data_IF_327899472764
#
_entry.id   IF_327899472764
#
_cell.length_a   1.000
_cell.length_b   1.000
_cell.length_c   1.000
_cell.angle_alpha   90.00
_cell.angle_beta   90.00
_cell.angle_gamma   90.00
#
_symmetry.space_group_name_H-M   'P 1'
#
loop_
_entity.id
_entity.type
_entity.pdbx_description
1 polymer ?
#
# COMPACT_ATOMS: atom_id res chain seq x y z
N UNK A 1 15.73 0.47 17.30
CA UNK A 1 14.53 -0.55 16.50
C UNK A 1 13.77 0.04 15.74
N UNK A 2 13.00 0.93 16.17
CA UNK A 2 11.82 2.03 15.75
C UNK A 2 12.27 2.96 14.69
N UNK A 3 13.43 3.19 14.88
CA UNK A 3 13.65 4.01 13.41
C UNK A 3 14.40 3.21 12.26
N UNK A 4 14.76 1.97 11.86
CA UNK A 4 14.60 1.52 10.90
C UNK A 4 13.64 1.11 10.36
N UNK A 5 12.30 1.15 11.24
CA UNK A 5 10.70 0.83 10.87
C UNK A 5 10.57 2.39 10.04
N UNK A 6 10.85 3.25 10.96
CA UNK A 6 10.39 4.60 10.50
C UNK A 6 11.33 4.89 9.44
N UNK A 7 12.51 4.72 9.05
CA UNK A 7 12.89 4.90 8.17
C UNK A 7 12.48 4.06 6.61
N UNK A 8 11.84 2.87 6.97
CA UNK A 8 11.48 2.01 5.65
C UNK A 8 9.98 2.62 5.33
N UNK A 9 8.75 3.21 6.54
CA UNK A 9 8.15 4.35 6.34
C UNK A 9 8.16 5.16 5.25
N UNK A 10 9.19 5.90 5.66
CA UNK A 10 9.76 7.20 4.71
C UNK A 10 9.79 6.84 3.58
N UNK A 11 10.55 5.70 3.34
CA UNK A 11 10.71 4.97 1.63
C UNK A 11 9.90 4.93 0.66
N UNK A 12 8.76 4.00 1.73
CA UNK A 12 7.08 3.99 1.75
C UNK A 12 6.10 5.05 1.11
N UNK A 13 6.58 6.04 1.96
CA UNK A 13 6.13 7.22 1.56
C UNK A 13 6.36 7.82 0.24
N UNK A 14 7.60 7.89 -0.35
CA UNK A 14 8.21 8.56 -1.36
C UNK A 14 8.02 7.58 -2.77
N UNK A 15 7.74 6.21 -2.47
CA UNK A 15 7.16 5.21 -3.84
C UNK A 15 5.80 5.66 -3.83
N UNK A 16 4.93 6.16 -2.46
CA UNK A 16 3.55 6.04 -3.14
C UNK A 16 2.91 7.76 -3.40
N UNK A 17 4.09 8.53 -3.52
CA UNK A 17 3.91 9.73 -3.57
C UNK A 17 4.26 9.47 -4.99
N UNK A 18 5.63 8.47 -6.00
CA UNK A 18 5.67 8.59 -7.19
C UNK A 18 4.45 7.62 -7.60
N UNK A 19 3.93 6.94 -7.35
CA UNK A 19 2.42 6.11 -7.54
C UNK A 19 1.32 7.30 -8.04
N UNK A 20 1.29 7.85 -6.92
CA UNK A 20 0.44 9.40 -7.07
C UNK A 20 0.66 9.73 -8.53
N UNK A 21 1.59 10.13 -8.90
CA UNK A 21 1.88 11.44 -9.50
C UNK A 21 2.11 10.01 -11.00
N UNK A 22 2.22 9.12 -10.87
CA UNK A 22 1.89 8.04 -12.30
C UNK A 22 0.56 8.01 -12.41
N UNK A 23 -0.36 7.72 -11.22
CA UNK A 23 -1.65 7.96 -11.83
C UNK A 23 -2.60 8.89 -12.03
N UNK A 24 -1.86 10.35 -11.79
CA UNK A 24 -2.42 11.80 -11.93
C UNK A 24 -2.06 11.90 -13.24
N UNK A 25 -0.51 11.06 -13.85
CA UNK A 25 -0.02 11.79 -14.93
C UNK A 25 -1.10 10.34 -16.36
N UNK A 26 -1.93 9.55 -15.98
CA UNK A 26 -2.32 8.19 -16.56
C UNK A 26 -3.52 8.89 -16.71
N UNK A 27 -4.42 9.37 -15.99
CA UNK A 27 -5.67 10.29 -15.65
C UNK A 27 -5.54 11.58 -16.65
N UNK A 28 -3.92 12.19 -17.11
CA UNK A 28 -4.53 13.57 -18.07
C UNK A 28 -4.99 13.06 -19.87
N UNK A 29 -5.04 12.21 -19.91
CA UNK A 29 -5.67 11.78 -21.13
C UNK A 29 -4.90 12.28 -22.29
N UNK A 30 -4.05 12.22 -22.46
CA UNK A 30 -3.14 13.07 -23.81
C UNK A 30 -2.33 11.88 -24.33
N UNK A 31 -2.28 10.55 -23.60
CA UNK A 31 -1.31 9.77 -23.82
C UNK A 31 -1.36 8.50 -24.63
N UNK A 32 -0.64 7.94 -25.39
CA UNK A 32 -1.10 6.47 -26.06
C UNK A 32 -1.56 5.44 -25.04
N UNK A 33 -1.55 4.35 -26.04
CA UNK A 33 -1.80 3.27 -25.12
C UNK A 33 -0.65 2.32 -24.64
N UNK A 34 0.40 2.25 -25.63
CA UNK A 34 1.40 2.37 -25.32
C UNK A 34 2.26 2.85 -24.08
N UNK A 35 1.89 4.43 -23.85
CA UNK A 35 2.40 4.88 -22.75
C UNK A 35 1.35 4.98 -21.26
N UNK A 36 0.73 4.85 -21.96
CA UNK A 36 -0.18 4.12 -20.44
C UNK A 36 0.02 2.60 -19.71
N UNK A 37 0.33 1.34 -20.45
CA UNK A 37 1.32 0.55 -20.59
C UNK A 37 2.13 0.50 -19.74
N UNK A 38 3.06 1.02 -20.45
CA UNK A 38 4.46 1.77 -19.58
C UNK A 38 4.25 2.09 -18.19
N UNK A 39 3.60 3.48 -18.19
CA UNK A 39 3.65 3.95 -16.73
C UNK A 39 2.46 2.98 -15.85
N UNK A 40 2.10 1.97 -15.96
CA UNK A 40 0.95 0.39 -15.76
C UNK A 40 2.31 -0.37 -15.09
N UNK A 41 3.30 -0.59 -16.09
CA UNK A 41 4.06 -1.65 -15.48
C UNK A 41 5.36 -0.57 -14.61
N UNK A 42 5.52 0.33 -14.61
CA UNK A 42 6.03 1.20 -13.55
C UNK A 42 5.03 1.32 -12.00
N UNK A 43 3.81 1.28 -12.16
CA UNK A 43 3.26 1.37 -11.15
C UNK A 43 3.01 0.05 -10.43
N UNK A 44 3.19 -1.03 -10.92
CA UNK A 44 3.10 -2.14 -10.38
C UNK A 44 4.66 -2.97 -9.63
N UNK A 45 5.47 -1.81 -10.57
CA UNK A 45 7.25 -2.54 -10.13
C UNK A 45 7.27 -1.60 -8.86
N UNK A 46 6.87 -0.21 -8.44
CA UNK A 46 6.45 0.36 -7.29
C UNK A 46 5.83 -0.38 -6.12
N UNK A 47 4.55 -1.43 -6.61
CA UNK A 47 3.85 -1.95 -5.83
C UNK A 47 5.05 -3.06 -5.16
N UNK A 48 5.80 -3.80 -6.29
CA UNK A 48 6.68 -4.99 -5.80
C UNK A 48 7.30 -4.39 -5.26
N UNK A 49 8.31 -2.97 -5.29
CA UNK A 49 8.63 -2.81 -4.40
C UNK A 49 9.05 -2.40 -3.03
N UNK A 50 7.78 -1.87 -2.72
CA UNK A 50 6.79 -1.65 -1.57
C UNK A 50 6.14 -3.13 -0.79
N UNK A 51 5.97 -4.22 -1.58
CA UNK A 51 6.02 -5.73 -0.86
C UNK A 51 7.22 -6.14 -0.77
N UNK A 52 8.76 -5.81 -1.37
CA UNK A 52 9.91 -6.33 -1.13
C UNK A 52 9.89 -5.37 0.38
N UNK A 53 10.29 -4.27 0.50
CA UNK A 53 10.15 -3.47 1.90
C UNK A 53 10.23 -4.19 3.00
N UNK A 54 8.76 -4.39 2.96
CA UNK A 54 7.96 -5.38 3.81
C UNK A 54 8.50 -6.28 4.35
N UNK A 55 8.42 -7.10 2.96
CA UNK A 55 9.78 -8.99 3.48
C UNK A 55 10.65 -8.67 3.74
N UNK A 56 11.86 -7.66 3.38
CA UNK A 56 13.04 -7.97 3.65
C UNK A 56 13.61 -6.75 5.11
N UNK A 57 12.71 -6.08 5.29
CA UNK A 57 13.53 -4.84 6.19
C UNK A 57 13.56 -5.57 7.74
N UNK A 58 14.63 -5.43 8.26
CA UNK A 58 15.14 -6.87 9.35
C UNK A 58 15.94 -5.83 10.32
N UNK A 59 16.18 -6.19 11.57
CA UNK A 59 17.04 -6.01 12.39
C UNK A 59 17.63 -6.95 13.43
N UNK A 60 19.23 -6.85 13.64
CA UNK A 60 19.38 -8.32 14.79
C UNK A 60 19.04 -9.58 13.64
N UNK A 61 19.02 -9.83 12.36
CA UNK A 61 18.39 -10.87 12.01
C UNK A 61 17.05 -10.97 12.16
N UNK A 62 16.54 -10.15 12.66
CA UNK A 62 14.62 -10.04 13.03
C UNK A 62 13.85 -9.24 12.07
N UNK A 63 12.86 -10.00 11.47
CA UNK A 63 12.38 -9.36 10.38
C UNK A 63 11.39 -8.13 10.89
N UNK A 64 10.72 -7.32 11.06
CA UNK A 64 9.96 -6.33 11.14
C UNK A 64 8.50 -6.07 10.61
N UNK A 65 8.37 -7.02 9.35
CA UNK A 65 6.93 -6.30 9.13
C UNK A 65 6.52 -7.55 8.55
N UNK A 66 7.38 -8.75 7.57
CA UNK A 66 6.79 -9.59 6.93
C UNK A 66 6.05 -10.62 7.44
N UNK A 67 5.28 -11.34 6.58
CA UNK A 67 4.69 -12.45 6.95
C UNK A 67 5.07 -13.63 6.86
N UNK A 68 4.87 -14.74 7.45
CA UNK A 68 5.38 -15.96 7.52
C UNK A 68 4.74 -16.33 6.06
N UNK A 69 6.19 -17.08 5.84
CA UNK A 69 5.87 -17.25 4.59
C UNK A 69 6.26 -16.71 2.90
N UNK A 70 6.58 -15.26 3.21
CA UNK A 70 6.52 -14.32 2.37
C UNK A 70 8.15 -13.51 2.50
N UNK A 71 7.95 -13.50 4.21
CA UNK A 71 9.42 -12.95 5.05
C UNK A 71 10.62 -13.48 4.25
N UNK A 72 11.72 -12.69 4.36
CA UNK A 72 13.19 -13.43 4.15
C UNK A 72 13.42 -14.35 5.29
N UNK A 73 13.14 -13.73 6.71
CA UNK A 73 13.23 -14.98 7.73
C UNK A 73 12.66 -16.07 7.53
N UNK A 74 11.30 -15.80 6.78
CA UNK A 74 10.02 -17.21 6.81
C UNK A 74 9.42 -17.46 7.88
N UNK A 75 9.39 -16.42 9.37
CA UNK A 75 8.53 -16.18 10.52
C UNK A 75 8.04 -14.90 10.09
N UNK A 76 6.60 -14.76 10.85
CA UNK A 76 6.05 -13.52 10.97
C UNK A 76 7.33 -12.30 11.77
N UNK A 77 7.38 -11.34 11.17
CA UNK A 77 7.78 -10.10 11.39
C UNK A 77 7.23 -9.38 13.28
N UNK A 78 8.29 -8.89 13.32
CA UNK A 78 7.92 -8.31 15.18
C UNK A 78 6.94 -7.33 15.73
N UNK A 79 6.61 -6.55 14.14
CA UNK A 79 5.34 -5.68 13.78
C UNK A 79 4.11 -6.52 13.71
N UNK A 80 3.96 -7.69 13.35
CA UNK A 80 2.94 -8.69 13.34
C UNK A 80 1.81 -9.18 14.24
N UNK A 81 2.69 -8.21 15.86
CA UNK A 81 1.96 -8.44 16.85
C UNK A 81 1.84 -7.61 18.09
N UNK A 82 1.65 -7.25 18.95
CA UNK A 82 1.99 -5.94 19.80
C UNK A 82 3.50 -6.35 20.12
N UNK A 83 4.23 -5.48 20.85
CA UNK A 83 5.63 -5.01 20.99
C UNK A 83 5.91 -4.44 22.14
N UNK A 84 6.25 -5.03 23.46
CA UNK A 84 6.54 -4.45 24.21
C UNK A 84 8.09 -4.31 25.15
N UNK A 85 8.26 -2.98 25.30
CA UNK A 85 9.37 -2.57 25.21
C UNK A 85 9.54 -2.22 26.71
N UNK A 86 11.02 -2.65 27.62
CA UNK A 86 10.66 -2.27 29.04
C UNK A 86 11.71 -1.24 28.71
N UNK A 87 10.95 0.26 29.34
CA UNK A 87 11.30 1.67 29.55
C UNK A 87 11.97 2.05 30.56
N UNK A 88 11.94 1.69 31.70
CA UNK A 88 12.46 1.67 32.82
C UNK A 88 13.34 0.37 33.78
N UNK A 89 13.53 0.60 34.78
CA UNK A 89 13.80 0.07 35.88
C UNK A 89 13.14 -1.14 36.59
N UNK A 90 11.57 -0.56 36.53
CA UNK A 90 10.65 -1.35 37.57
C UNK A 90 9.92 -2.43 36.64
N UNK A 91 9.26 -3.88 36.68
CA UNK A 91 8.88 -4.62 35.61
C UNK A 91 7.65 -3.58 35.02
N UNK A 92 6.76 -2.88 35.66
CA UNK A 92 6.02 -2.19 34.95
C UNK A 92 6.53 -0.94 34.18
N UNK A 93 7.48 -0.81 34.26
CA UNK A 93 7.99 -0.17 33.39
C UNK A 93 7.89 -0.06 31.77
N UNK A 94 6.82 -0.61 31.08
CA UNK A 94 6.95 -0.83 30.04
C UNK A 94 5.69 0.22 28.67
N UNK A 95 6.52 0.30 27.65
CA UNK A 95 5.87 0.58 26.09
C UNK A 95 5.34 -0.62 25.26
N UNK A 96 4.02 -0.79 24.85
CA UNK A 96 3.85 -1.31 23.96
C UNK A 96 3.46 -0.43 23.01
N UNK A 97 3.92 -0.76 21.80
CA UNK A 97 3.58 -0.90 20.27
C UNK A 97 2.57 -1.72 19.35
N UNK A 98 1.71 -1.30 19.24
CA UNK A 98 0.39 -2.61 18.16
C UNK A 98 0.50 -1.63 17.08
N UNK A 99 0.87 -2.05 15.98
CA UNK A 99 0.97 -1.78 14.69
C UNK A 99 0.43 -2.92 13.50
N UNK A 100 -0.23 -3.83 14.00
CA UNK A 100 -0.53 -4.72 13.08
C UNK A 100 -2.05 -4.36 12.59
N UNK A 101 -3.04 -4.37 13.11
CA UNK A 101 -4.16 -3.75 12.53
C UNK A 101 -3.72 -3.06 11.18
N UNK A 102 -2.97 -1.74 11.35
CA UNK A 102 -2.45 -0.51 10.82
C UNK A 102 -1.92 -1.07 9.80
N UNK A 103 -0.72 -2.25 10.17
CA UNK A 103 -0.31 -2.97 8.46
C UNK A 103 -1.28 -3.72 8.07
N UNK A 104 -2.20 -4.27 8.39
CA UNK A 104 -3.12 -5.35 7.98
C UNK A 104 -3.84 -4.26 6.97
N UNK A 105 -4.26 -3.54 7.15
CA UNK A 105 -5.20 -2.61 6.36
C UNK A 105 -3.91 -1.53 5.24
N UNK A 106 -2.86 -1.61 5.45
CA UNK A 106 -2.16 -0.95 4.65
C UNK A 106 -2.09 -2.33 3.47
N UNK A 107 -1.45 -2.99 3.77
CA UNK A 107 -1.31 -4.21 2.66
C UNK A 107 -2.73 -4.41 1.96
N UNK A 108 -3.51 -4.59 2.79
CA UNK A 108 -5.61 -4.79 1.99
C UNK A 108 -5.37 -3.30 0.85
N UNK A 109 -4.91 -2.50 1.37
CA UNK A 109 -5.35 -1.07 0.62
C UNK A 109 -4.46 -1.52 -0.52
N UNK A 110 -3.30 -1.50 -0.41
CA UNK A 110 -2.09 -1.32 -1.47
C UNK A 110 -2.74 -2.89 -2.62
N UNK A 111 -3.27 -3.46 -1.66
CA UNK A 111 -3.68 -5.11 -3.00
C UNK A 111 -4.88 -4.33 -3.66
N UNK A 112 -5.79 -3.48 -2.94
CA UNK A 112 -7.07 -3.23 -3.59
C UNK A 112 -7.04 -1.56 -4.49
N UNK A 113 -5.76 -0.96 -4.39
CA UNK A 113 -5.23 0.08 -5.32
C UNK A 113 -5.06 -0.88 -6.57
N UNK A 114 -3.93 -1.28 -6.53
CA UNK A 114 -3.20 -2.62 -7.83
C UNK A 114 -4.53 -3.12 -8.43
N UNK A 115 -5.37 -3.97 -8.18
CA UNK A 115 -6.64 -4.18 -8.57
C UNK A 115 -7.49 -3.30 -9.21
N UNK A 116 -7.53 -2.12 -8.54
CA UNK A 116 -8.90 -1.11 -9.46
C UNK A 116 -8.35 -0.65 -10.51
N UNK A 117 -6.73 -0.51 -10.65
CA UNK A 117 -6.12 0.01 -11.72
C UNK A 117 -6.15 -0.98 -12.87
N UNK A 118 -5.51 -2.05 -12.10
CA UNK A 118 -5.71 -3.13 -13.29
C UNK A 118 -7.36 -3.35 -13.96
N UNK A 119 -8.52 -3.27 -13.47
CA UNK A 119 -9.42 -3.04 -13.70
C UNK A 119 -10.24 -2.21 -14.84
N UNK A 120 -9.33 -0.99 -14.46
CA UNK A 120 -9.37 0.52 -15.49
C UNK A 120 -8.65 -0.07 -16.74
N UNK A 121 -7.31 -0.46 -16.31
CA UNK A 121 -7.14 -0.90 -18.19
C UNK A 121 -7.70 -2.05 -18.83
N UNK A 122 -8.82 -2.94 -17.77
CA UNK A 122 -9.01 -4.31 -18.89
C UNK A 122 -10.51 -3.71 -19.97
N UNK A 123 -10.84 -2.52 -19.83
CA UNK A 123 -12.25 -2.13 -20.55
C UNK A 123 -11.29 -1.92 -21.69
N UNK A 124 -11.21 -2.78 -22.42
CA UNK A 124 -10.53 -2.71 -23.71
C UNK A 124 -12.29 -2.41 -25.24
N UNK A 125 -13.52 -1.66 -24.62
CA UNK A 125 -15.22 -1.92 -25.44
C UNK A 125 -14.58 -1.49 -26.33
N UNK A 126 -14.13 0.29 -26.14
CA UNK A 126 -13.61 0.90 -27.21
C UNK A 126 -15.13 1.93 -27.55
N UNK A 127 -15.73 1.85 -26.40
CA UNK A 127 -16.89 2.70 -26.17
C UNK A 127 -16.71 3.94 -25.49
N UNK A 128 -16.45 4.87 -25.79
CA UNK A 128 -16.68 5.86 -24.67
C UNK A 128 -14.99 6.35 -23.58
N UNK A 129 -13.96 6.01 -24.50
CA UNK A 129 -12.81 6.91 -23.74
C UNK A 129 -12.17 6.00 -22.59
N UNK A 130 -10.89 6.58 -22.57
CA UNK A 130 -9.84 6.03 -21.03
C UNK A 130 -11.43 7.37 -20.26
N UNK A 131 -11.82 6.38 -19.61
CA UNK A 131 -12.67 7.26 -18.53
C UNK A 131 -11.82 7.42 -17.50
N UNK A 132 -11.36 8.46 -17.10
CA UNK A 132 -10.02 8.51 -15.69
C UNK A 132 -10.96 8.24 -14.81
N UNK A 133 -10.44 7.06 -13.94
CA UNK A 133 -10.54 6.51 -12.91
C UNK A 133 -11.88 6.61 -12.14
N UNK A 134 -12.54 5.98 -12.56
CA UNK A 134 -13.52 5.37 -11.51
C UNK A 134 -13.90 5.99 -9.80
N UNK A 135 -12.50 6.53 -9.70
CA UNK A 135 -12.07 7.05 -8.12
C UNK A 135 -12.75 8.11 -8.27
N UNK A 136 -13.43 8.97 -9.17
CA UNK A 136 -14.02 10.19 -8.72
C UNK A 136 -15.64 9.90 -9.08
N UNK A 137 -16.40 9.29 -9.56
CA UNK A 137 -17.46 9.18 -10.17
C UNK A 137 -18.67 8.20 -8.53
N UNK A 138 -17.42 7.82 -7.42
CA UNK A 138 -18.63 7.16 -6.20
C UNK A 138 -18.89 8.65 -5.47
N UNK A 139 -19.68 8.87 -5.63
CA UNK A 139 -20.41 9.87 -5.35
C UNK A 139 -21.77 8.89 -4.35
N UNK A 140 -21.08 8.50 -2.82
CA UNK A 140 -21.98 7.83 -2.32
C UNK A 140 -22.35 8.87 -1.25
N UNK A 141 -22.97 9.83 -1.29
CA UNK A 141 -23.92 10.84 -0.70
C UNK A 141 -24.98 10.71 -1.29
N UNK A 142 -26.19 9.94 -0.94
CA UNK A 142 -27.40 10.13 -0.59
C UNK A 142 -28.47 10.56 -1.64
N UNK A 143 -29.22 9.44 -1.86
CA UNK A 143 -30.68 9.85 -2.55
C UNK A 143 -31.30 8.26 -2.14
N UNK A 144 -30.98 7.82 -1.15
CA UNK A 144 -32.39 6.80 -0.67
C UNK A 144 -33.08 7.00 0.02
N UNK A 145 -33.69 8.11 -0.15
CA UNK A 145 -35.23 8.90 0.87
C UNK A 145 -35.72 9.66 -0.15
N UNK A 146 -37.27 9.22 -0.39
CA UNK A 146 -38.04 9.62 -1.25
C UNK A 146 -38.50 9.26 -2.01
N UNK A 147 -39.44 7.98 -2.20
CA UNK A 147 -40.89 8.35 -3.08
C UNK A 147 -41.10 6.26 -2.27
N UNK A 148 -41.97 6.66 -1.20
CA UNK A 148 -43.51 6.32 -1.08
C UNK A 148 -44.00 7.19 -1.12
#
# INVERSE_FOLDING_TARGET
MLQTADSMFDEMSDVLGRMKDLSTQAANGTYSDDDLQAMQDEYDELGQQMSDMLQNTTYGGTNLFGVSGTSNTGTDGLFQSAVTFQVGAESSDTMTVNISSQLNTLVTDLSAISNSFSADQADTTGTAGVSGGTELTASQVGAAIWLG
#
